data_IF_664501148553
#
_entry.id   IF_664501148553
#
_cell.length_a   1.000
_cell.length_b   1.000
_cell.length_c   1.000
_cell.angle_alpha   90.00
_cell.angle_beta   90.00
_cell.angle_gamma   90.00
#
_symmetry.space_group_name_H-M   'P 1'
#
loop_
_entity.id
_entity.type
_entity.pdbx_description
1 polymer ?
#
# COMPACT_ATOMS: atom_id res chain seq x y z
N UNK A 1 -15.98 -1.42 25.19
CA UNK A 1 -15.04 -1.47 23.90
C UNK A 1 -14.48 -2.03 23.95
N UNK A 2 -14.13 -3.04 22.95
CA UNK A 2 -12.78 -3.61 22.42
C UNK A 2 -11.72 -2.89 22.90
N UNK A 3 -10.47 -2.85 23.07
CA UNK A 3 -9.27 -2.69 23.31
C UNK A 3 -8.52 -2.85 21.71
N UNK A 4 -9.08 -2.02 21.07
CA UNK A 4 -8.69 -2.02 19.12
C UNK A 4 -7.06 -2.04 19.56
N UNK A 5 -6.09 -3.22 19.72
CA UNK A 5 -4.87 -3.02 19.90
C UNK A 5 -4.30 -2.61 18.43
N UNK A 6 -4.04 -1.25 18.43
CA UNK A 6 -2.95 -0.54 17.16
C UNK A 6 -2.23 -1.28 16.70
N UNK A 7 -2.04 -1.44 15.89
CA UNK A 7 -0.78 -2.04 15.47
C UNK A 7 1.03 -1.19 15.47
N UNK A 8 1.92 -2.02 15.78
CA UNK A 8 2.94 -1.62 16.42
C UNK A 8 3.82 -1.23 15.10
N UNK A 9 5.22 -0.45 15.27
CA UNK A 9 6.54 -0.44 14.40
C UNK A 9 6.68 -2.26 13.93
N UNK A 10 6.73 -2.80 14.52
CA UNK A 10 7.70 -4.27 14.75
C UNK A 10 6.44 -5.12 13.55
N UNK A 11 5.69 -4.69 13.86
CA UNK A 11 4.38 -5.64 13.63
C UNK A 11 4.46 -6.33 12.03
N UNK A 12 3.98 -7.39 11.21
CA UNK A 12 4.56 -7.95 10.44
C UNK A 12 3.31 -7.94 9.52
N UNK A 13 2.70 -7.89 8.30
CA UNK A 13 1.75 -7.96 7.29
C UNK A 13 2.51 -8.87 6.15
N UNK A 14 1.90 -9.11 5.40
CA UNK A 14 1.78 -10.60 4.13
C UNK A 14 2.20 -8.51 3.00
N UNK A 15 2.54 -8.89 2.00
CA UNK A 15 2.62 -8.11 1.06
C UNK A 15 1.67 -7.63 -0.17
N UNK A 16 0.24 -8.09 0.50
CA UNK A 16 -0.96 -8.30 -0.04
C UNK A 16 -1.21 -7.00 1.21
N UNK A 17 -1.58 -7.29 2.20
CA UNK A 17 -2.12 -6.54 3.23
C UNK A 17 -1.30 -4.86 3.34
N UNK A 18 -0.31 -4.92 2.99
CA UNK A 18 0.99 -3.99 2.88
C UNK A 18 0.68 -2.92 1.84
N UNK A 19 0.25 -3.49 0.63
CA UNK A 19 -0.41 -2.84 -0.32
C UNK A 19 -1.83 -1.85 0.02
N UNK A 20 -2.91 -3.01 0.40
CA UNK A 20 -4.07 -2.40 0.61
C UNK A 20 -3.98 -1.32 2.11
N UNK A 21 -3.14 -1.65 3.21
CA UNK A 21 -2.83 -0.68 3.84
C UNK A 21 -2.25 0.99 2.96
N UNK A 22 -1.07 0.66 1.93
CA UNK A 22 -0.58 1.59 0.99
C UNK A 22 -2.16 2.30 0.61
N UNK A 23 -2.80 1.43 -0.31
CA UNK A 23 -4.07 2.02 -0.98
C UNK A 23 -5.11 2.78 -0.14
N UNK A 24 -5.65 2.27 1.40
CA UNK A 24 -6.35 2.87 2.31
C UNK A 24 -5.62 4.91 3.23
N UNK A 25 -4.58 4.64 3.37
CA UNK A 25 -3.40 5.33 3.16
C UNK A 25 -3.76 6.84 2.50
N UNK A 26 -3.36 6.38 1.32
CA UNK A 26 -3.10 7.19 0.25
C UNK A 26 -4.89 7.84 -0.37
N UNK A 27 -5.73 6.94 0.08
CA UNK A 27 -7.22 7.26 0.17
C UNK A 27 -7.41 8.03 0.71
N UNK A 28 -7.35 7.81 1.99
CA UNK A 28 -7.32 8.61 3.23
C UNK A 28 -7.11 9.77 3.20
N UNK A 29 -5.51 10.22 3.27
CA UNK A 29 -4.63 11.36 2.79
C UNK A 29 -5.36 12.52 1.77
N UNK A 30 -6.19 11.48 0.45
CA UNK A 30 -6.54 12.09 -1.06
C UNK A 30 -7.83 12.79 -0.39
N UNK A 31 -8.30 12.51 0.81
CA UNK A 31 -9.47 12.81 1.04
C UNK A 31 -9.29 14.32 1.95
N UNK A 32 -8.71 14.15 2.67
CA UNK A 32 -8.35 15.20 3.90
C UNK A 32 -7.77 16.39 3.19
N UNK A 33 -7.46 16.08 1.83
CA UNK A 33 -6.93 17.38 1.35
C UNK A 33 -7.94 17.84 -0.09
N UNK A 34 -9.75 17.56 0.47
CA UNK A 34 -10.40 17.98 -0.27
C UNK A 34 -10.35 17.68 -2.10
N UNK A 35 -9.57 16.57 -2.36
CA UNK A 35 -9.22 15.49 -3.81
C UNK A 35 -8.80 16.27 -4.50
N UNK A 36 -7.83 17.10 -4.40
CA UNK A 36 -7.50 18.45 -5.52
C UNK A 36 -6.81 17.58 -6.36
N UNK A 37 -6.20 16.69 -6.10
CA UNK A 37 -4.76 16.17 -7.44
C UNK A 37 -5.67 14.74 -7.97
N UNK A 38 -6.24 15.14 -9.16
CA UNK A 38 -7.12 14.12 -10.24
C UNK A 38 -5.42 12.68 -10.09
N UNK A 39 -4.46 13.05 -10.72
CA UNK A 39 -3.48 11.96 -10.77
C UNK A 39 -3.60 10.91 -9.22
N UNK A 40 -3.66 11.46 -8.19
CA UNK A 40 -4.42 10.63 -7.45
C UNK A 40 -5.06 9.41 -7.69
N UNK A 41 -6.06 10.26 -7.76
CA UNK A 41 -7.29 9.56 -7.91
C UNK A 41 -7.48 8.59 -8.89
N UNK A 42 -6.34 8.83 -10.45
CA UNK A 42 -6.03 7.76 -11.20
C UNK A 42 -5.15 6.40 -10.76
N UNK A 43 -4.56 6.97 -9.95
CA UNK A 43 -3.49 5.81 -9.55
C UNK A 43 -4.31 4.76 -8.62
N UNK A 44 -5.13 5.57 -7.92
CA UNK A 44 -5.90 4.71 -6.64
C UNK A 44 -6.96 3.83 -7.52
N UNK A 45 -7.49 4.27 -8.39
CA UNK A 45 -8.64 3.88 -9.47
C UNK A 45 -7.82 2.69 -10.16
N UNK A 46 -6.48 2.84 -10.43
CA UNK A 46 -5.58 1.48 -11.34
C UNK A 46 -4.96 0.32 -10.06
N UNK A 47 -5.09 0.94 -8.80
CA UNK A 47 -4.24 0.00 -7.54
C UNK A 47 -5.46 -0.78 -7.01
N UNK A 48 -6.96 -0.69 -6.87
CA UNK A 48 -8.22 -1.53 -6.93
C UNK A 48 -7.57 -2.62 -7.03
N UNK A 49 -8.55 -3.71 -6.29
CA UNK A 49 -8.34 -5.45 -6.53
C UNK A 49 -9.52 -5.39 -7.36
N UNK A 50 -9.59 -6.27 -8.53
CA UNK A 50 -10.81 -7.26 -9.41
C UNK A 50 -9.99 -8.61 -9.33
N UNK A 51 -10.93 -9.93 -8.82
CA UNK A 51 -10.68 -10.97 -9.03
C UNK A 51 -10.12 -11.47 -8.40
N UNK A 52 -9.09 -10.73 -7.25
CA UNK A 52 -7.76 -11.57 -6.47
C UNK A 52 -6.71 -11.28 -6.97
N UNK A 53 -6.36 -9.64 -8.32
CA UNK A 53 -5.62 -8.90 -8.40
C UNK A 53 -5.68 -7.63 -8.67
N UNK A 54 -4.56 -6.63 -8.37
CA UNK A 54 -5.07 -5.17 -8.84
C UNK A 54 -5.48 -5.17 -10.01
N UNK A 55 -6.13 -4.25 -10.06
CA UNK A 55 -6.62 -3.85 -11.68
C UNK A 55 -5.65 -3.96 -12.76
N UNK A 56 -4.55 -3.45 -12.64
CA UNK A 56 -3.35 -3.18 -13.15
C UNK A 56 -2.57 -4.32 -12.84
N UNK A 57 -2.43 -5.67 -13.25
CA UNK A 57 -0.84 -6.73 -12.86
C UNK A 57 0.41 -6.03 -13.16
N UNK A 58 0.73 -5.07 -13.78
CA UNK A 58 1.90 -4.32 -13.84
C UNK A 58 2.71 -4.00 -12.61
N UNK A 59 0.82 -3.13 -12.11
CA UNK A 59 1.37 -2.33 -10.35
C UNK A 59 1.51 -3.41 -9.88
N UNK A 60 1.20 -4.61 -9.22
CA UNK A 60 1.45 -5.60 -8.71
C UNK A 60 3.12 -5.89 -9.01
N UNK A 61 3.63 -6.10 -9.51
CA UNK A 61 4.88 -6.65 -9.74
C UNK A 61 6.24 -5.42 -9.60
N UNK A 62 5.49 -4.12 -9.90
CA UNK A 62 6.38 -2.70 -9.27
C UNK A 62 6.24 -3.16 -7.97
N UNK A 63 4.60 -3.32 -7.61
CA UNK A 63 4.92 -3.31 -5.93
C UNK A 63 6.24 -4.62 -5.51
N UNK A 64 6.03 -5.70 -6.08
CA UNK A 64 6.56 -6.79 -5.45
C UNK A 64 8.18 -6.35 -5.47
N UNK A 65 8.56 -5.59 -6.51
CA UNK A 65 10.09 -5.25 -7.35
C UNK A 65 10.41 -4.27 -6.06
N UNK A 66 9.64 -3.35 -5.86
CA UNK A 66 9.75 -2.35 -4.62
C UNK A 66 9.82 -2.67 -3.22
N UNK A 67 8.91 -3.78 -2.93
CA UNK A 67 9.47 -4.58 -1.51
C UNK A 67 10.90 -5.02 -1.38
N UNK A 68 10.95 -5.92 -2.21
CA UNK A 68 12.06 -6.81 -2.36
C UNK A 68 13.16 -5.99 -2.40
N UNK A 69 13.05 -4.39 -3.03
CA UNK A 69 14.57 -3.49 -3.08
C UNK A 69 14.34 -3.27 -1.51
N UNK A 70 13.90 -2.48 -0.88
CA UNK A 70 13.36 -2.30 0.74
C UNK A 70 14.59 -3.41 1.17
N UNK A 71 14.19 -4.88 1.10
CA UNK A 71 14.44 -5.95 2.12
C UNK A 71 15.67 -6.11 2.08
N UNK A 72 16.03 -6.26 0.41
CA UNK A 72 17.78 -6.09 0.29
C UNK A 72 18.84 -5.23 0.84
N UNK A 73 17.53 -4.05 0.95
CA UNK A 73 18.72 -2.51 1.40
C UNK A 73 18.95 -3.01 2.94
N UNK A 74 17.57 -2.99 3.56
CA UNK A 74 17.54 -3.54 5.02
C UNK A 74 18.78 -5.03 5.39
N UNK A 75 19.32 -5.68 4.43
CA UNK A 75 20.14 -6.62 4.85
C UNK A 75 21.14 -6.40 3.97
N UNK A 76 21.84 -5.17 3.57
CA UNK A 76 22.82 -4.18 3.32
C UNK A 76 23.85 -3.39 4.55
N UNK A 77 22.72 -3.02 5.20
CA UNK A 77 23.24 -1.69 6.29
C UNK A 77 23.59 -3.00 7.73
N UNK A 78 24.85 -2.68 7.91
CA UNK A 78 25.08 -3.63 8.90
C UNK A 78 25.22 -3.09 10.48
#
# INVERSE_FOLDING_TARGET
MADVAMMQSQDTITLAEAYDAMLIFLETVWRRLDKPQEQIAFLLAGLRWVDGTPVDPAMWQDWLAAAQSVKEETVKLP
#
